data_IF_134297753344
#
_entry.id   IF_134297753344
#
_cell.length_a   1.000
_cell.length_b   1.000
_cell.length_c   1.000
_cell.angle_alpha   90.00
_cell.angle_beta   90.00
_cell.angle_gamma   90.00
#
_symmetry.space_group_name_H-M   'P 1'
#
loop_
_entity.id
_entity.type
_entity.pdbx_description
1 polymer ?
#
# COMPACT_ATOMS: atom_id res chain seq x y z
N UNK A 1 -15.75 5.27 -2.32
CA UNK A 1 -15.36 6.27 -1.47
C UNK A 1 -13.94 6.71 -2.05
N UNK A 2 -13.52 7.51 -2.19
CA UNK A 2 -11.98 7.75 -2.38
C UNK A 2 -11.44 8.13 -1.07
N UNK A 3 -10.05 7.38 -0.86
CA UNK A 3 -9.50 8.07 0.18
C UNK A 3 -8.11 8.50 -0.27
N UNK A 4 -7.86 9.02 0.81
CA UNK A 4 -6.48 9.69 0.90
C UNK A 4 -5.38 8.74 1.87
N UNK A 5 -4.43 8.50 1.08
CA UNK A 5 -3.40 7.24 2.21
C UNK A 5 -1.76 8.33 1.62
N UNK A 6 -1.11 8.63 2.98
CA UNK A 6 0.31 8.70 3.03
C UNK A 6 1.25 8.14 2.85
N UNK A 7 2.07 8.00 2.25
CA UNK A 7 3.03 6.81 1.76
C UNK A 7 4.59 7.60 2.29
N UNK A 8 5.66 7.25 2.62
CA UNK A 8 7.01 7.68 2.73
C UNK A 8 7.19 7.47 0.98
N UNK A 9 8.34 7.98 0.81
CA UNK A 9 8.81 7.81 -0.72
C UNK A 9 9.38 6.41 -0.83
N UNK A 10 10.24 5.72 0.13
CA UNK A 10 10.45 4.21 -0.15
C UNK A 10 9.10 3.67 -0.14
N UNK A 11 8.23 3.58 0.63
CA UNK A 11 6.35 2.82 0.58
C UNK A 11 6.48 2.96 -0.70
N UNK A 12 6.15 4.37 -1.55
CA UNK A 12 5.49 4.59 -2.73
C UNK A 12 6.11 4.00 -4.14
N UNK A 13 7.40 4.44 -3.98
CA UNK A 13 8.40 3.28 -5.08
C UNK A 13 7.95 2.17 -4.73
N UNK A 14 8.16 1.57 -3.82
CA UNK A 14 7.78 -0.15 -3.38
C UNK A 14 6.33 -0.37 -4.03
N UNK A 15 5.68 0.34 -3.87
CA UNK A 15 4.09 0.42 -4.18
C UNK A 15 3.89 0.31 -5.98
N UNK A 16 4.75 1.09 -6.52
CA UNK A 16 4.84 1.25 -7.95
C UNK A 16 5.42 0.31 -8.81
N UNK A 17 6.60 0.22 -8.52
CA UNK A 17 7.54 -0.35 -8.65
C UNK A 17 8.05 -2.22 -8.49
N UNK A 18 7.69 -2.45 -7.64
CA UNK A 18 7.41 -3.83 -7.37
C UNK A 18 5.76 -4.38 -7.37
N UNK A 19 5.14 -3.80 -6.38
CA UNK A 19 3.85 -4.30 -5.72
C UNK A 19 3.18 -4.83 -6.98
N UNK A 20 2.94 -3.30 -7.95
CA UNK A 20 2.06 -3.11 -8.78
C UNK A 20 2.64 -2.68 -10.09
N UNK A 21 3.57 -3.51 -10.50
CA UNK A 21 4.60 -3.82 -11.53
C UNK A 21 3.77 -3.77 -12.94
N UNK A 22 3.06 -5.07 -12.50
CA UNK A 22 2.40 -6.11 -13.80
C UNK A 22 1.03 -5.49 -13.70
N UNK A 23 0.75 -4.61 -12.51
CA UNK A 23 -0.97 -4.39 -12.34
C UNK A 23 -1.13 -3.21 -13.00
N UNK A 24 -1.20 -2.64 -13.99
CA UNK A 24 -1.64 -1.23 -14.87
C UNK A 24 -2.66 -1.06 -14.81
N UNK A 25 -3.64 -1.68 -14.50
CA UNK A 25 -5.25 -1.23 -14.16
C UNK A 25 -5.13 -0.89 -12.95
N UNK A 26 -4.67 -1.14 -12.08
CA UNK A 26 -4.83 -0.73 -10.67
C UNK A 26 -3.60 0.70 -10.76
N UNK A 27 -2.58 0.65 -11.52
CA UNK A 27 -1.90 1.98 -11.12
C UNK A 27 -2.17 2.78 -11.91
N UNK A 28 -3.39 2.79 -12.53
CA UNK A 28 -3.77 4.10 -13.58
C UNK A 28 -4.76 4.81 -12.97
N UNK A 29 -5.27 3.85 -11.43
CA UNK A 29 -6.65 4.27 -10.70
C UNK A 29 -5.82 5.29 -9.91
N UNK A 30 -4.88 5.30 -9.74
CA UNK A 30 -4.26 5.83 -8.28
C UNK A 30 -4.02 6.94 -8.83
N UNK A 31 -4.21 8.54 -7.89
CA UNK A 31 -4.30 9.69 -8.30
C UNK A 31 -2.97 9.96 -6.91
N UNK A 32 -1.85 10.82 -7.62
CA UNK A 32 -0.57 11.13 -7.24
C UNK A 32 -0.32 12.25 -6.92
N UNK A 33 0.23 13.02 -5.09
CA UNK A 33 0.37 14.53 -5.10
C UNK A 33 1.54 14.04 -4.35
N UNK A 34 2.69 14.84 -5.00
CA UNK A 34 4.20 14.70 -3.92
C UNK A 34 4.28 15.89 -3.42
N UNK A 35 4.34 15.65 -1.88
CA UNK A 35 4.48 16.86 -0.81
C UNK A 35 5.45 16.55 -0.05
N UNK A 36 6.06 17.43 0.17
CA UNK A 36 7.62 17.68 1.34
C UNK A 36 7.40 16.45 1.88
N UNK A 37 8.57 15.35 1.61
CA UNK A 37 8.90 13.86 2.53
C UNK A 37 7.92 13.02 2.29
N UNK A 38 7.01 12.95 1.31
CA UNK A 38 5.87 11.82 1.73
C UNK A 38 5.40 12.13 0.34
N UNK A 39 4.38 11.53 0.01
CA UNK A 39 3.51 10.94 -1.21
C UNK A 39 1.88 10.38 -0.68
N UNK A 40 1.12 11.79 -0.98
CA UNK A 40 -0.14 11.46 -0.98
C UNK A 40 -0.66 10.47 -2.31
N UNK A 41 -1.19 9.38 -1.77
CA UNK A 41 -2.27 8.92 -3.23
C UNK A 41 -3.67 8.70 -2.58
N UNK A 42 -4.07 8.59 -3.85
CA UNK A 42 -5.95 8.57 -3.64
C UNK A 42 -6.23 7.58 -4.83
N UNK A 43 -7.10 6.86 -3.71
CA UNK A 43 -7.71 5.81 -4.30
C UNK A 43 -9.37 4.94 -3.71
N UNK A 44 -9.53 4.46 -4.60
CA UNK A 44 -10.99 4.16 -4.68
C UNK A 44 -10.87 2.93 -3.87
N UNK A 45 -12.47 3.00 -3.10
CA UNK A 45 -12.11 1.26 -1.83
C UNK A 45 -11.80 0.14 -2.90
N UNK A 46 -12.32 -0.10 -3.86
CA UNK A 46 -12.19 -1.56 -5.33
C UNK A 46 -10.37 -1.40 -4.96
N UNK A 47 -9.56 -0.35 -5.21
CA UNK A 47 -8.24 -0.09 -5.37
C UNK A 47 -7.53 -0.49 -4.37
N UNK A 48 -8.09 0.50 -2.99
CA UNK A 48 -7.54 -0.11 -1.96
C UNK A 48 -7.42 -1.34 -1.54
N UNK A 49 -8.98 -2.24 -1.34
CA UNK A 49 -9.16 -3.41 -1.39
C UNK A 49 -7.97 -4.61 -2.51
N UNK A 50 -7.99 -4.00 -4.11
CA UNK A 50 -6.82 -4.77 -4.23
C UNK A 50 -5.51 -4.54 -3.92
N UNK A 51 -5.00 -3.42 -3.44
CA UNK A 51 -3.55 -3.34 -3.36
C UNK A 51 -3.42 -4.08 -1.88
N UNK A 52 -4.44 -4.27 -0.72
CA UNK A 52 -4.17 -4.89 0.40
C UNK A 52 -4.66 -6.33 0.25
N UNK A 53 -4.89 -7.12 -0.67
CA UNK A 53 -5.06 -8.25 -1.02
C UNK A 53 -3.86 -8.88 -1.92
N UNK A 54 -3.13 -7.81 -2.54
CA UNK A 54 -1.77 -7.98 -3.08
C UNK A 54 -0.56 -7.81 -2.31
N UNK A 55 -0.83 -6.94 -1.36
CA UNK A 55 0.16 -7.80 0.09
C UNK A 55 0.30 -8.00 1.07
N UNK A 56 -1.46 -8.59 1.03
CA UNK A 56 -1.43 -9.80 2.21
C UNK A 56 -0.70 -11.09 1.78
N UNK A 57 -1.19 -11.56 0.37
CA UNK A 57 -0.43 -12.36 -0.23
C UNK A 57 1.54 -12.08 -0.31
N UNK A 58 1.83 -11.32 -0.50
CA UNK A 58 3.21 -11.56 -0.34
C UNK A 58 3.50 -11.02 0.55
N UNK A 59 3.20 -10.78 1.71
CA UNK A 59 3.91 -10.35 2.96
C UNK A 59 4.54 -11.78 3.55
N UNK A 60 4.04 -12.97 2.91
CA UNK A 60 4.15 -13.79 4.50
C UNK A 60 5.47 -14.40 3.42
N UNK A 61 6.22 -13.96 2.12
CA UNK A 61 7.36 -14.37 1.72
C UNK A 61 8.24 -13.44 1.94
N UNK A 62 8.14 -12.11 2.93
CA UNK A 62 9.31 -11.16 3.63
C UNK A 62 9.85 -11.00 4.84
N UNK A 63 9.81 -12.73 5.43
CA UNK A 63 10.32 -13.04 7.08
C UNK A 63 12.01 -13.72 6.65
N UNK A 64 12.31 -13.14 7.86
CA UNK A 64 13.74 -13.55 7.87
C UNK A 64 13.55 -14.82 8.66
N UNK A 65 15.12 -15.85 8.86
CA UNK A 65 15.22 -16.85 9.12
C UNK A 65 14.63 -16.81 11.17
N UNK A 66 14.33 -16.02 11.78
CA UNK A 66 13.79 -15.05 12.95
C UNK A 66 12.19 -14.91 13.02
N UNK A 67 11.54 -15.48 11.68
CA UNK A 67 10.08 -15.17 11.48
C UNK A 67 9.99 -13.44 11.76
N UNK A 68 11.01 -12.84 11.81
CA UNK A 68 10.89 -11.31 11.90
C UNK A 68 10.65 -11.12 10.35
N UNK A 69 9.81 -9.53 10.22
CA UNK A 69 9.16 -9.05 9.12
C UNK A 69 10.69 -8.04 8.19
N UNK A 70 11.44 -8.85 7.36
CA UNK A 70 11.99 -8.02 6.56
C UNK A 70 12.24 -6.39 6.63
N UNK A 71 12.71 -5.69 5.99
CA UNK A 71 11.89 -3.95 5.34
C UNK A 71 11.40 -4.05 4.67
N UNK A 72 11.14 -4.83 3.41
CA UNK A 72 10.13 -5.31 2.74
C UNK A 72 8.91 -5.87 3.30
N UNK A 73 8.93 -6.82 4.12
CA UNK A 73 7.73 -7.20 4.90
C UNK A 73 7.20 -6.10 5.77
N UNK A 74 7.73 -4.85 6.24
CA UNK A 74 7.49 -4.34 7.02
C UNK A 74 6.25 -3.21 6.26
N UNK A 75 6.99 -3.15 4.75
CA UNK A 75 6.42 -1.88 3.59
C UNK A 75 4.88 -2.74 3.74
N UNK A 76 5.04 -3.87 3.49
CA UNK A 76 3.64 -5.22 2.89
C UNK A 76 2.50 -4.93 3.96
N UNK A 77 3.50 -5.10 5.39
CA UNK A 77 2.59 -4.35 6.57
C UNK A 77 1.64 -3.69 6.79
N UNK A 78 2.30 -2.65 6.55
CA UNK A 78 2.07 -1.04 6.27
C UNK A 78 0.67 -0.93 5.64
N UNK A 79 1.17 -1.27 4.13
CA UNK A 79 0.29 -1.36 3.21
C UNK A 79 -1.03 -1.76 3.60
N UNK A 80 -1.35 -3.01 4.14
CA UNK A 80 -2.38 -3.93 4.81
C UNK A 80 -2.92 -3.32 6.04
N UNK A 81 -2.55 -2.20 6.53
CA UNK A 81 -2.77 -1.14 7.34
C UNK A 81 -3.66 -0.16 6.69
N UNK A 82 -3.00 0.48 6.10
CA UNK A 82 -2.86 2.15 5.56
C UNK A 82 -3.85 2.09 4.52
N UNK A 83 -4.49 0.72 3.42
CA UNK A 83 -5.25 0.76 3.09
C UNK A 83 -6.40 -0.44 3.18
N UNK A 84 -6.54 -0.60 4.60
CA UNK A 84 -7.75 -0.82 4.91
C UNK A 84 -8.71 0.25 5.04
N UNK A 85 -10.33 -0.44 4.20
CA UNK A 85 -11.34 0.42 4.26
C UNK A 85 -12.49 0.10 5.11
N UNK A 86 -12.03 0.36 6.88
CA UNK A 86 -12.91 0.22 7.63
C UNK A 86 -12.51 0.95 8.99
N UNK A 87 -12.46 2.37 8.66
CA UNK A 87 -13.35 3.48 9.61
C UNK A 87 -14.68 3.67 9.70
N UNK A 88 -14.71 2.75 10.40
CA UNK A 88 -16.50 3.53 11.15
C UNK A 88 -15.72 4.19 11.91
N UNK A 89 -16.57 5.59 10.79
CA UNK A 89 -16.68 6.74 12.12
C UNK A 89 -16.59 6.79 13.70
N UNK A 90 -15.89 6.74 14.31
CA UNK A 90 -16.03 6.51 16.26
C UNK A 90 -16.70 7.81 16.32
N UNK A 91 -18.06 8.08 16.04
CA UNK A 91 -18.96 9.24 16.10
C UNK A 91 -18.75 9.61 18.29
#
# INVERSE_FOLDING_TARGET
MIQKIILSEKEYQYLITELLHDHKNILNKIKVNKITNSVEIYVDEDTAFDIRELSSDEVGLHFDENYEPTEVGWILEHFIDKFYFDKKELI
#
